data_IF_558054344247
#
_entry.id   IF_558054344247
#
_cell.length_a   1.000
_cell.length_b   1.000
_cell.length_c   1.000
_cell.angle_alpha   90.00
_cell.angle_beta   90.00
_cell.angle_gamma   90.00
#
_symmetry.space_group_name_H-M   'P 1'
#
loop_
_entity.id
_entity.type
_entity.pdbx_description
1 polymer ?
#
# COMPACT_ATOMS: atom_id res chain seq x y z
N UNK A 1 -3.65 -4.27 -15.58
CA UNK A 1 -4.81 -4.06 -15.03
C UNK A 1 -5.17 -2.95 -14.65
N UNK A 2 -6.70 -2.18 -14.32
CA UNK A 2 -6.80 -1.29 -13.87
C UNK A 2 -6.93 -1.73 -12.43
N UNK A 3 -6.69 -0.47 -11.81
CA UNK A 3 -6.09 0.08 -10.17
C UNK A 3 -6.46 1.60 -9.81
N UNK A 4 -7.24 1.76 -8.79
CA UNK A 4 -7.98 3.04 -8.14
C UNK A 4 -7.02 3.69 -6.97
N UNK A 5 -6.68 4.52 -7.16
CA UNK A 5 -5.92 5.34 -5.68
C UNK A 5 -7.45 6.64 -5.12
N UNK A 6 -7.61 6.86 -4.11
CA UNK A 6 -8.36 7.54 -3.46
C UNK A 6 -7.44 8.73 -3.10
N UNK A 7 -7.67 9.88 -3.17
CA UNK A 7 -6.45 11.45 -2.79
C UNK A 7 -7.58 12.33 -2.44
N UNK A 8 -6.86 13.38 -2.30
CA UNK A 8 -7.63 15.33 -2.15
C UNK A 8 -7.42 15.68 -3.76
N UNK A 9 -8.53 16.05 -3.62
CA UNK A 9 -9.13 16.70 -5.36
C UNK A 9 -7.68 18.08 -5.36
N UNK A 10 -6.97 18.79 -4.28
CA UNK A 10 -5.53 19.01 -4.62
C UNK A 10 -4.66 18.54 -5.35
N UNK A 11 -4.37 16.90 -5.04
CA UNK A 11 -3.74 17.01 -5.74
C UNK A 11 -3.84 15.91 -7.15
N UNK A 12 -4.71 16.08 -7.39
CA UNK A 12 -5.61 15.78 -9.00
C UNK A 12 -4.35 15.70 -10.22
N UNK A 13 -4.03 17.14 -10.11
CA UNK A 13 -3.60 17.81 -11.09
C UNK A 13 -2.42 17.89 -11.12
N UNK A 14 -1.99 17.48 -9.99
CA UNK A 14 -0.12 17.34 -10.32
C UNK A 14 0.14 15.50 -10.80
N UNK A 15 -0.87 15.11 -9.69
CA UNK A 15 -0.76 13.28 -10.10
C UNK A 15 -0.88 13.27 -11.96
N UNK A 16 -1.80 14.09 -12.01
CA UNK A 16 -1.98 13.81 -13.69
C UNK A 16 -0.67 13.72 -14.45
N UNK A 17 0.26 14.78 -14.43
CA UNK A 17 0.89 16.25 -14.78
C UNK A 17 2.36 15.23 -14.54
N UNK A 18 2.49 14.71 -13.23
CA UNK A 18 3.86 14.75 -12.91
C UNK A 18 3.78 13.28 -12.12
N UNK A 19 2.87 12.17 -12.33
CA UNK A 19 2.98 11.23 -11.91
C UNK A 19 2.49 10.90 -10.51
N UNK A 20 2.71 9.89 -9.83
CA UNK A 20 2.72 9.68 -8.65
C UNK A 20 4.61 10.25 -7.94
N UNK A 21 4.15 10.70 -7.16
CA UNK A 21 5.68 11.20 -6.66
C UNK A 21 5.30 10.85 -4.88
N UNK A 22 6.16 10.04 -4.35
CA UNK A 22 5.96 10.35 -2.24
C UNK A 22 7.34 10.16 -2.19
N UNK A 23 7.77 11.14 -1.11
CA UNK A 23 8.88 11.35 -0.94
C UNK A 23 9.47 10.21 0.00
N UNK A 24 10.18 9.44 -0.27
CA UNK A 24 10.89 7.78 0.24
C UNK A 24 11.38 8.36 1.18
N UNK A 25 12.24 9.32 1.43
CA UNK A 25 13.33 9.85 2.43
C UNK A 25 12.72 10.84 3.34
N UNK A 26 11.38 11.12 3.57
CA UNK A 26 11.01 11.39 4.72
C UNK A 26 10.95 10.90 6.45
N UNK A 27 11.75 9.90 6.02
CA UNK A 27 11.73 8.88 7.40
C UNK A 27 10.49 8.77 8.02
N UNK A 28 9.41 8.62 6.93
CA UNK A 28 7.88 8.24 7.46
C UNK A 28 8.32 6.34 7.74
N UNK A 29 7.26 5.75 8.04
CA UNK A 29 7.13 5.04 8.92
C UNK A 29 6.35 3.60 7.76
N UNK A 30 6.75 2.92 6.50
CA UNK A 30 6.24 2.27 5.42
C UNK A 30 4.70 1.65 6.26
N UNK A 31 3.52 1.70 5.07
CA UNK A 31 2.20 1.12 5.76
C UNK A 31 2.57 -0.25 5.24
N UNK A 32 1.38 -0.87 5.47
CA UNK A 32 1.37 -2.67 5.75
C UNK A 32 1.86 -3.49 4.78
N UNK A 33 1.82 -2.70 3.92
CA UNK A 33 2.41 -3.29 2.16
C UNK A 33 3.46 -2.67 1.79
N UNK A 34 4.36 -1.93 2.95
CA UNK A 34 6.19 -1.39 2.46
C UNK A 34 5.56 -0.12 2.18
N UNK A 35 6.85 0.09 1.47
CA UNK A 35 6.84 1.75 0.81
C UNK A 35 6.01 1.42 -0.92
N UNK A 36 5.89 2.87 -0.91
CA UNK A 36 5.18 2.52 -2.78
C UNK A 36 3.70 3.25 -2.66
N UNK A 37 3.51 3.04 -3.87
CA UNK A 37 2.12 3.65 -4.49
C UNK A 37 1.08 2.73 -3.75
N UNK A 38 -0.54 3.25 -3.39
CA UNK A 38 -1.52 2.05 -2.92
C UNK A 38 -2.63 2.13 -3.93
N UNK A 39 -3.38 1.29 -4.26
CA UNK A 39 -4.10 1.44 -4.95
C UNK A 39 -4.75 0.14 -4.46
N UNK A 40 -6.72 0.08 -5.13
CA UNK A 40 -7.15 -0.66 -4.61
C UNK A 40 -7.43 -1.46 -6.26
N UNK A 41 -7.73 -2.52 -6.39
CA UNK A 41 -7.85 -3.16 -7.37
C UNK A 41 -9.45 -4.39 -7.35
N UNK A 42 -9.46 -5.19 -8.43
CA UNK A 42 -10.97 -6.19 -8.72
C UNK A 42 -10.56 -7.08 -7.76
N UNK A 43 -11.71 -7.08 -6.70
CA UNK A 43 -12.15 -8.19 -6.22
C UNK A 43 -12.97 -8.83 -5.96
N UNK A 44 -13.68 -10.05 -4.87
CA UNK A 44 -14.59 -10.66 -5.05
C UNK A 44 -15.11 -10.50 -3.94
N UNK A 45 -15.01 -9.05 -2.51
CA UNK A 45 -16.05 -8.27 -1.77
C UNK A 45 -16.62 -8.02 -2.39
N UNK A 46 -17.47 -7.52 -1.03
CA UNK A 46 -18.79 -6.28 -1.65
C UNK A 46 -18.93 -5.26 -2.16
N UNK A 47 -17.61 -4.48 -1.93
CA UNK A 47 -17.35 -3.16 -3.04
C UNK A 47 -16.09 -3.24 -3.92
N UNK A 48 -16.73 -2.41 -5.17
CA UNK A 48 -16.05 -2.27 -6.17
C UNK A 48 -14.69 -1.19 -5.74
N UNK A 49 -13.67 -1.50 -6.42
CA UNK A 49 -12.39 -0.75 -6.12
C UNK A 49 -12.67 0.46 -6.14
N UNK A 50 -13.38 1.08 -7.17
CA UNK A 50 -13.26 2.61 -7.29
C UNK A 50 -14.11 3.32 -5.77
N UNK A 51 -15.34 2.54 -5.28
CA UNK A 51 -15.91 2.32 -4.07
C UNK A 51 -14.93 2.79 -2.86
N UNK A 52 -14.03 1.56 -2.73
CA UNK A 52 -13.00 1.18 -1.49
C UNK A 52 -11.98 2.50 -1.49
N UNK A 53 -11.77 3.06 -2.77
CA UNK A 53 -10.84 4.03 -2.93
C UNK A 53 -10.92 5.57 -2.31
N UNK A 54 -12.85 5.80 -2.67
CA UNK A 54 -13.07 6.75 -2.39
C UNK A 54 -13.86 6.40 -1.28
N UNK A 55 -14.18 5.64 -0.42
CA UNK A 55 -14.54 5.26 0.90
C UNK A 55 -13.22 5.73 1.81
N UNK A 56 -12.13 5.02 1.43
CA UNK A 56 -10.88 5.58 2.09
C UNK A 56 -10.37 6.77 2.12
N UNK A 57 -10.76 7.64 0.86
CA UNK A 57 -9.97 8.93 0.67
C UNK A 57 -11.11 9.33 1.74
N UNK A 58 -12.42 9.46 1.69
CA UNK A 58 -13.22 10.15 2.77
C UNK A 58 -13.07 9.80 4.02
N UNK A 59 -12.09 8.95 4.52
CA UNK A 59 -12.36 8.67 5.78
C UNK A 59 -11.00 9.27 6.46
N UNK A 60 -10.06 9.39 5.56
CA UNK A 60 -8.69 10.16 5.68
C UNK A 60 -8.43 11.12 5.30
N UNK A 61 -8.97 11.70 4.50
CA UNK A 61 -8.59 13.26 4.17
C UNK A 61 -9.57 14.06 4.66
N UNK A 62 -9.42 15.27 4.84
CA UNK A 62 -9.72 16.30 5.19
C UNK A 62 -10.74 17.24 4.17
N UNK A 63 -9.60 17.17 3.49
CA UNK A 63 -10.52 18.48 1.57
C UNK A 63 -11.36 17.47 1.19
N UNK A 64 -12.08 17.82 0.13
CA UNK A 64 -13.03 17.41 -1.11
C UNK A 64 -11.73 16.17 -1.57
N UNK A 65 -12.66 14.91 -1.73
CA UNK A 65 -11.99 13.69 -2.44
C UNK A 65 -12.00 13.50 -3.87
N UNK A 66 -11.31 12.74 -4.23
CA UNK A 66 -10.72 12.26 -5.99
C UNK A 66 -10.33 10.63 -5.74
N UNK A 67 -10.96 10.08 -6.85
CA UNK A 67 -10.42 9.11 -7.34
C UNK A 67 -10.15 9.22 -8.69
N UNK A 68 -8.73 8.33 -8.61
CA UNK A 68 -8.07 8.41 -9.84
C UNK A 68 -8.13 6.90 -10.62
N UNK A 69 -7.88 6.71 -11.80
CA UNK A 69 -8.30 5.85 -12.07
C UNK A 69 -6.79 4.98 -13.01
N UNK A 70 -5.97 4.15 -12.96
CA UNK A 70 -4.52 3.90 -13.52
C UNK A 70 -4.85 2.76 -14.29
N UNK A 71 -3.97 2.39 -15.18
CA UNK A 71 -3.32 1.04 -15.62
C UNK A 71 -1.82 0.45 -15.30
N UNK A 72 -1.98 -0.45 -14.87
CA UNK A 72 -0.86 -1.09 -14.51
C UNK A 72 -0.20 -2.20 -15.16
N UNK A 73 0.86 -2.34 -15.68
CA UNK A 73 1.62 -3.22 -16.27
C UNK A 73 1.80 -4.44 -15.76
N UNK A 74 0.79 -5.22 -15.07
CA UNK A 74 1.05 -6.46 -14.48
C UNK A 74 1.56 -7.29 -15.16
N UNK A 75 1.55 -7.66 -16.55
CA UNK A 75 1.95 -8.89 -17.56
C UNK A 75 3.57 -8.94 -17.32
N UNK A 76 4.33 -7.75 -17.30
CA UNK A 76 5.48 -7.17 -17.19
C UNK A 76 5.97 -6.86 -15.92
N UNK A 77 5.20 -7.21 -14.98
CA UNK A 77 6.03 -6.61 -13.35
C UNK A 77 6.10 -7.46 -12.22
N UNK A 78 7.09 -7.91 -12.15
CA UNK A 78 7.34 -8.84 -10.99
C UNK A 78 6.47 -8.45 -9.65
N UNK A 79 5.53 -9.31 -9.52
CA UNK A 79 4.63 -9.53 -8.26
C UNK A 79 4.37 -10.56 -7.20
N UNK A 80 4.95 -9.72 -5.77
CA UNK A 80 4.67 -10.27 -4.79
C UNK A 80 3.43 -10.92 -3.91
N UNK A 81 2.66 -11.77 -4.40
CA UNK A 81 1.52 -12.04 -3.76
C UNK A 81 1.35 -12.46 -2.42
N UNK A 82 1.00 -11.39 -1.53
CA UNK A 82 1.26 -12.07 -0.04
C UNK A 82 -0.24 -12.51 0.34
N UNK A 83 -0.69 -13.63 -0.35
CA UNK A 83 -1.82 -14.14 -0.26
C UNK A 83 -1.46 -15.63 -0.80
N UNK A 84 -0.30 -15.80 -1.22
CA UNK A 84 -0.15 -17.22 -1.40
C UNK A 84 0.72 -17.64 -0.39
N UNK A 85 0.15 -19.29 0.00
CA UNK A 85 0.95 -19.83 1.49
C UNK A 85 2.13 -19.86 1.27
N UNK A 86 2.99 -19.88 0.45
CA UNK A 86 4.41 -19.66 0.77
C UNK A 86 4.95 -18.30 0.73
N UNK A 87 4.47 -17.45 0.47
CA UNK A 87 4.73 -16.11 0.62
C UNK A 87 4.76 -15.83 2.04
N UNK A 88 3.29 -16.48 2.56
CA UNK A 88 2.99 -15.89 4.10
C UNK A 88 4.36 -16.92 5.01
N UNK A 89 4.79 -18.32 4.22
CA UNK A 89 5.61 -19.01 5.26
C UNK A 89 7.24 -17.93 5.06
N UNK A 90 7.37 -17.55 4.07
CA UNK A 90 8.97 -17.03 3.87
C UNK A 90 8.70 -15.84 4.76
N UNK A 91 7.76 -14.54 4.39
CA UNK A 91 7.32 -13.47 5.29
C UNK A 91 7.56 -13.70 6.81
N UNK A 92 7.23 -14.86 7.61
CA UNK A 92 7.35 -14.99 9.02
C UNK A 92 8.21 -15.81 9.19
N UNK A 93 8.88 -16.75 8.36
CA UNK A 93 9.88 -17.12 8.56
C UNK A 93 11.02 -16.06 8.72
N UNK A 94 11.17 -14.87 7.81
CA UNK A 94 12.44 -13.60 7.54
C UNK A 94 11.87 -12.98 8.95
N UNK A 95 10.67 -12.55 9.56
CA UNK A 95 10.38 -11.94 10.69
C UNK A 95 10.84 -12.69 12.25
N UNK A 96 10.76 -13.73 12.22
CA UNK A 96 11.51 -14.33 13.42
C UNK A 96 13.02 -14.48 13.21
N UNK A 97 13.52 -14.67 11.47
CA UNK A 97 14.97 -14.94 11.94
C UNK A 97 15.88 -13.59 12.10
N UNK A 98 14.53 -12.36 11.88
CA UNK A 98 15.13 -10.90 11.59
C UNK A 98 14.43 -9.97 12.55
N UNK A 99 14.05 -10.40 13.50
CA UNK A 99 13.53 -10.05 14.51
C UNK A 99 14.55 -8.88 15.47
N UNK A 100 15.22 -8.87 15.69
CA UNK A 100 16.44 -7.92 16.59
C UNK A 100 16.18 -6.68 15.41
N UNK A 101 16.47 -6.73 14.41
CA UNK A 101 16.75 -5.75 13.22
C UNK A 101 15.37 -5.28 12.83
N UNK A 102 14.77 -5.89 13.01
CA UNK A 102 12.98 -5.18 12.65
C UNK A 102 12.91 -4.25 13.65
N UNK A 103 13.02 -4.57 15.12
CA UNK A 103 13.01 -4.12 16.03
C UNK A 103 13.81 -2.62 16.16
N UNK A 104 15.31 -2.30 15.93
CA UNK A 104 15.72 -1.17 15.51
C UNK A 104 15.39 -0.57 14.66
N UNK A 105 15.39 -0.91 13.46
CA UNK A 105 14.07 -0.01 12.84
C UNK A 105 13.01 0.40 12.96
N UNK A 106 11.81 -0.82 13.69
CA UNK A 106 11.00 0.21 14.18
C UNK A 106 11.68 1.58 15.24
N UNK A 107 12.62 1.19 15.82
CA UNK A 107 13.34 2.43 17.11
C UNK A 107 13.69 3.37 16.32
N UNK A 108 14.25 3.31 15.63
CA UNK A 108 14.95 4.22 14.16
C UNK A 108 13.59 5.36 14.04
N UNK A 109 12.36 4.31 13.69
CA UNK A 109 11.15 5.49 12.80
C UNK A 109 10.63 5.74 14.31
N UNK A 110 10.97 5.46 15.06
CA UNK A 110 9.93 6.02 16.72
C UNK A 110 10.45 7.98 16.75
N UNK A 111 12.39 7.40 16.54
CA UNK A 111 13.35 8.66 16.74
C UNK A 111 12.97 9.78 15.57
N UNK A 112 12.86 9.43 14.37
CA UNK A 112 13.09 10.39 12.98
C UNK A 112 11.47 10.86 12.69
N UNK A 113 10.24 9.91 12.56
CA UNK A 113 9.11 10.07 12.31
C UNK A 113 8.62 11.08 13.04
N UNK A 114 7.98 12.29 12.99
CA UNK A 114 7.18 13.13 13.82
C UNK A 114 5.65 12.67 14.27
N UNK A 115 5.09 13.07 14.92
CA UNK A 115 4.43 11.99 15.80
C UNK A 115 3.41 11.41 14.58
N UNK A 116 3.81 10.34 14.21
CA UNK A 116 2.79 9.80 13.27
C UNK A 116 2.05 8.68 14.34
N UNK A 117 1.12 9.00 15.28
CA UNK A 117 0.60 8.23 16.52
C UNK A 117 -0.41 7.12 15.87
N UNK A 118 -0.57 7.18 14.71
CA UNK A 118 -1.38 6.53 13.83
C UNK A 118 -1.03 4.82 13.61
N UNK A 119 0.72 4.69 13.39
CA UNK A 119 0.85 3.11 12.98
C UNK A 119 1.48 2.70 14.17
N UNK A 120 2.31 3.70 14.96
CA UNK A 120 2.93 3.21 15.96
C UNK A 120 2.13 2.98 17.35
N UNK A 121 0.80 3.71 17.00
CA UNK A 121 -0.02 2.79 17.84
C UNK A 121 -0.95 1.29 17.31
N UNK A 122 -0.91 1.22 15.87
CA UNK A 122 -1.51 -0.47 15.39
C UNK A 122 -0.51 -0.91 15.32
N UNK A 123 1.33 -0.75 15.62
CA UNK A 123 2.25 -2.26 15.99
C UNK A 123 1.89 -2.78 15.10
N UNK A 124 1.52 -2.49 13.45
CA UNK A 124 1.90 -2.96 12.64
C UNK A 124 3.11 -2.66 12.20
N UNK A 125 4.05 -3.88 12.13
CA UNK A 125 5.43 -3.96 11.51
C UNK A 125 5.48 -4.96 10.46
N UNK A 126 4.48 -5.20 9.67
CA UNK A 126 4.64 -5.98 8.26
C UNK A 126 5.52 -5.02 6.98
N UNK A 127 4.98 -3.72 6.89
CA UNK A 127 5.92 -2.44 6.22
C UNK A 127 7.18 -2.72 6.44
N UNK A 128 7.77 -2.48 7.47
CA UNK A 128 8.75 -2.58 7.74
C UNK A 128 10.01 -4.37 7.17
N UNK A 129 9.16 -5.29 7.28
CA UNK A 129 9.33 -6.63 7.24
C UNK A 129 9.43 -6.82 6.08
N UNK A 130 8.43 -6.18 5.19
CA UNK A 130 8.25 -6.66 3.39
C UNK A 130 9.76 -5.98 3.28
N UNK A 131 9.59 -4.73 3.30
CA UNK A 131 10.76 -3.63 2.73
C UNK A 131 12.05 -4.60 3.04
N UNK A 132 12.56 -4.45 4.21
CA UNK A 132 13.87 -5.59 4.59
C UNK A 132 13.57 -7.41 3.43
N UNK A 133 12.64 -7.94 3.70
CA UNK A 133 12.81 -8.66 2.84
C UNK A 133 12.60 -8.63 1.78
N UNK A 134 12.23 -8.04 1.16
CA UNK A 134 12.41 -7.78 -0.21
C UNK A 134 13.35 -7.39 -0.86
N UNK A 135 14.25 -6.14 -0.16
CA UNK A 135 15.52 -5.73 -0.14
C UNK A 135 16.64 -6.78 -0.02
N UNK A 136 16.33 -7.87 0.72
CA UNK A 136 17.43 -9.07 0.70
C UNK A 136 17.40 -9.50 -0.76
N UNK A 137 15.76 -10.13 -1.01
CA UNK A 137 14.98 -10.81 -2.30
C UNK A 137 15.77 -10.49 -3.47
N UNK A 138 15.86 -8.56 -3.52
CA UNK A 138 16.64 -8.36 -4.77
C UNK A 138 17.92 -8.68 -4.95
N UNK A 139 18.64 -8.08 -3.94
CA UNK A 139 20.19 -8.09 -3.56
C UNK A 139 20.57 -9.90 -3.89
N UNK A 140 19.97 -10.62 -3.74
CA UNK A 140 20.12 -11.87 -3.95
C UNK A 140 19.62 -12.27 -5.39
N UNK A 141 19.02 -12.05 -5.65
CA UNK A 141 18.19 -12.63 -7.16
C UNK A 141 18.56 -11.66 -8.06
N UNK A 142 18.68 -10.36 -8.14
CA UNK A 142 19.03 -9.25 -8.89
C UNK A 142 17.83 -9.27 -9.59
N UNK A 143 16.76 -9.72 -9.23
CA UNK A 143 15.33 -9.06 -9.91
C UNK A 143 14.21 -8.30 -8.94
N UNK A 144 14.07 -6.97 -9.39
CA UNK A 144 13.17 -6.31 -8.93
C UNK A 144 12.03 -6.53 -8.36
N UNK A 145 10.86 -6.61 -7.30
CA UNK A 145 9.86 -6.57 -7.25
C UNK A 145 9.15 -5.41 -7.57
N UNK A 146 8.23 -5.33 -8.08
CA UNK A 146 7.24 -4.07 -8.80
C UNK A 146 5.99 -3.67 -8.08
N UNK A 147 5.35 -4.75 -7.85
CA UNK A 147 4.32 -4.87 -7.21
C UNK A 147 4.02 -5.50 -5.75
N UNK A 148 3.18 -5.37 -4.60
CA UNK A 148 3.14 -6.27 -3.84
C UNK A 148 1.17 -5.91 -3.74
N UNK A 149 0.96 -7.36 -3.69
CA UNK A 149 -0.42 -7.65 -3.53
C UNK A 149 -0.48 -8.31 -2.73
N UNK A 150 -1.85 -7.78 -1.60
CA UNK A 150 -2.69 -8.40 -0.94
C UNK A 150 -4.29 -8.32 -0.49
N UNK A 151 -4.98 -9.31 -0.11
CA UNK A 151 -6.63 -9.02 0.59
C UNK A 151 -6.32 -8.17 1.65
N UNK A 152 -6.69 -7.30 2.26
CA UNK A 152 -6.46 -6.30 3.11
C UNK A 152 -7.83 -5.97 3.45
N UNK A 153 -8.28 -5.71 4.86
CA UNK A 153 -9.57 -5.08 5.37
C UNK A 153 -9.17 -3.41 5.84
N UNK A 154 -9.81 -2.67 4.32
CA UNK A 154 -9.66 -1.15 4.75
C UNK A 154 -10.93 -0.81 5.51
N UNK A 155 -10.66 0.34 7.00
CA UNK A 155 -11.75 1.01 7.29
C UNK A 155 -12.23 1.66 6.73
N UNK A 156 -13.49 1.38 5.74
CA UNK A 156 -14.43 1.83 5.19
C UNK A 156 -16.21 1.68 5.25
N UNK A 157 -16.12 0.81 5.92
CA UNK A 157 -17.84 0.53 6.02
C UNK A 157 -18.26 0.61 6.91
N UNK A 158 -17.57 -0.01 8.32
CA UNK A 158 -18.62 0.30 9.65
C UNK A 158 -17.79 1.40 10.61
N UNK A 159 -17.93 2.45 10.73
CA UNK A 159 -17.83 3.65 11.94
C UNK A 159 -17.41 2.79 13.22
N UNK A 160 -16.13 3.12 14.39
CA UNK A 160 -15.77 2.08 15.14
C UNK A 160 -14.96 1.18 14.66
N UNK A 161 -15.43 0.38 13.57
CA UNK A 161 -14.54 -1.13 13.44
C UNK A 161 -13.20 -1.12 13.13
N UNK A 162 -12.39 -1.01 13.68
CA UNK A 162 -10.83 -0.49 13.39
C UNK A 162 -9.86 -1.57 12.59
N UNK A 163 -10.42 -2.88 12.84
CA UNK A 163 -9.74 -3.98 12.16
C UNK A 163 -10.30 -5.30 12.47
N UNK A 164 -10.16 -6.21 11.22
CA UNK A 164 -10.44 -7.46 10.71
C UNK A 164 -9.71 -8.50 10.40
N UNK A 165 -9.83 -10.05 10.82
CA UNK A 165 -9.21 -10.68 9.84
C UNK A 165 -9.39 -11.19 8.39
N UNK A 166 -10.41 -10.53 8.58
CA UNK A 166 -11.81 -10.88 7.53
C UNK A 166 -11.34 -9.31 6.46
N UNK A 167 -10.64 -10.14 5.12
CA UNK A 167 -10.67 -8.81 4.02
C UNK A 167 -11.89 -8.05 3.74
N UNK A 168 -11.75 -6.62 3.34
CA UNK A 168 -12.85 -6.59 2.66
C UNK A 168 -12.67 -5.52 1.25
N UNK A 169 -11.35 -5.59 0.89
CA UNK A 169 -10.59 -5.73 -0.11
C UNK A 169 -9.72 -6.11 -1.04
N UNK A 170 -9.19 -6.02 -1.68
CA UNK A 170 -7.76 -6.23 -2.59
C UNK A 170 -6.76 -4.99 -2.48
N UNK A 171 -5.52 -5.26 -2.33
CA UNK A 171 -4.53 -4.28 -2.32
C UNK A 171 -3.39 -4.04 -2.79
N UNK A 172 -2.78 -3.11 -3.75
CA UNK A 172 -1.71 -3.46 -4.08
C UNK A 172 -0.70 -1.96 -3.94
N UNK A 173 0.32 -2.46 -3.67
CA UNK A 173 1.49 -1.35 -3.68
C UNK A 173 2.53 -1.60 -4.42
N UNK A 174 2.37 -0.37 -5.69
CA UNK A 174 3.55 -0.35 -6.64
C UNK A 174 4.83 0.34 -5.92
N UNK A 175 6.07 0.00 -6.07
CA UNK A 175 7.06 0.24 -5.90
C UNK A 175 7.84 0.73 -7.12
N UNK A 176 7.46 0.69 -8.18
CA UNK A 176 7.84 1.00 -9.78
C UNK A 176 6.96 1.68 -10.34
N UNK A 177 6.86 3.35 -10.58
CA UNK A 177 6.07 4.29 -11.16
C UNK A 177 6.07 4.26 -12.39
N UNK A 178 6.80 3.40 -12.95
CA UNK A 178 7.06 2.92 -14.57
C UNK A 178 6.31 2.05 -14.58
N UNK A 179 5.55 1.47 -14.08
CA UNK A 179 4.53 0.60 -14.06
C UNK A 179 3.03 1.44 -14.18
N UNK A 180 3.03 2.24 -13.53
CA UNK A 180 1.46 3.19 -13.94
C UNK A 180 1.78 4.32 -15.19
N UNK A 181 0.09 3.64 -15.35
CA UNK A 181 -0.03 4.98 -17.25
C UNK A 181 -1.37 5.21 -17.36
N UNK A 182 -1.77 6.02 -18.10
CA UNK A 182 -3.24 6.45 -17.97
C UNK A 182 -3.50 7.08 -16.83
N UNK A 183 -3.00 7.53 -16.29
CA UNK A 183 -3.85 8.30 -14.94
C UNK A 183 -4.68 9.37 -15.31
N UNK A 184 -6.22 9.12 -14.61
CA UNK A 184 -7.70 9.64 -15.06
C UNK A 184 -8.62 9.87 -13.82
N UNK A 185 -8.82 10.96 -13.97
CA UNK A 185 -10.36 11.22 -12.68
C UNK A 185 -11.16 10.24 -13.27
N UNK A 186 -11.58 9.62 -12.35
CA UNK A 186 -12.88 8.75 -12.23
C UNK A 186 -13.84 9.50 -11.63
N UNK A 187 -15.61 9.27 -12.35
CA UNK A 187 -16.49 9.65 -11.81
C UNK A 187 -17.11 8.52 -10.85
N UNK A 188 -17.43 8.61 -9.44
CA UNK A 188 -18.01 7.63 -8.97
C UNK A 188 -19.53 8.38 -8.80
N UNK A 189 -20.49 7.83 -9.72
CA UNK A 189 -21.79 7.52 -9.16
C UNK A 189 -22.03 6.46 -7.85
N UNK A 190 -22.79 7.35 -6.99
CA UNK A 190 -23.45 7.01 -5.81
C UNK A 190 -24.58 5.76 -6.28
#
# INVERSE_FOLDING_TARGET
MKAFHGTSENNVNSIQNDGFNVDRDSGRLPNDLGDGYYFFVKNTFGLSPEKMAFQYAKTYQRSPVAVLSVNVDEKNSNVLNCDCLSTIEEVVKFRLENYEAVKEQLTYYKTVSSPQKGILKRGNLDGIILNMMIEKLESVTGVAIDVIKKNTYTKCECPGYNLSNFPNGTEICIRNSQKITNIQKTSIHN
#
